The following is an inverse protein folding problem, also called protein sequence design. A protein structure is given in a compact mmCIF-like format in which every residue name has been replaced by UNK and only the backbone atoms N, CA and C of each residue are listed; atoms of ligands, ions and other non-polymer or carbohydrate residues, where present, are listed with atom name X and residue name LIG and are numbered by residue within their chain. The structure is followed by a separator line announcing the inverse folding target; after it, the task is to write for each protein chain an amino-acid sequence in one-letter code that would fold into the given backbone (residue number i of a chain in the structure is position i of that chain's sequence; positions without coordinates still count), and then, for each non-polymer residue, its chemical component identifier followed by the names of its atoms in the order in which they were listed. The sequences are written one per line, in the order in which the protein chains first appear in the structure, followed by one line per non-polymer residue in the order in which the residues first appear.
data_IF_023001473581
#
_entry.id   IF_023001473581
#
_cell.length_a   1.000
_cell.length_b   1.000
_cell.length_c   1.000
_cell.angle_alpha   90.00
_cell.angle_beta   90.00
_cell.angle_gamma   90.00
#
_symmetry.space_group_name_H-M   'P 1'
#
loop_
_entity.id
_entity.type
_entity.pdbx_description
1 polymer ?
#
# COMPACT_ATOMS: atom_id res chain seq x y z
N UNK A 1 -80.01 52.15 26.22
CA UNK A 1 -78.70 51.45 26.99
C UNK A 1 -77.97 50.33 26.14
N UNK A 2 -77.11 51.03 24.99
CA UNK A 2 -76.51 50.32 24.06
C UNK A 2 -75.11 49.76 24.40
N UNK A 3 -74.48 48.78 24.74
CA UNK A 3 -73.61 48.08 24.79
C UNK A 3 -73.07 47.49 23.77
N UNK A 4 -72.43 48.12 23.32
CA UNK A 4 -71.40 48.02 21.55
C UNK A 4 -70.31 47.09 22.40
N UNK A 5 -70.42 45.74 22.13
CA UNK A 5 -68.99 44.79 21.77
C UNK A 5 -68.05 45.18 20.57
N UNK A 6 -66.94 45.23 20.92
CA UNK A 6 -65.37 45.50 20.38
C UNK A 6 -65.01 44.08 20.62
N UNK A 7 -65.00 43.51 18.86
CA UNK A 7 -64.59 41.90 19.23
C UNK A 7 -62.61 42.54 18.35
N UNK A 8 -62.02 42.81 19.19
CA UNK A 8 -60.38 42.61 18.43
C UNK A 8 -59.98 41.38 18.09
N UNK A 9 -59.73 41.47 16.68
CA UNK A 9 -59.21 40.64 16.05
C UNK A 9 -57.74 40.57 16.37
N UNK A 10 -57.14 38.94 17.31
CA UNK A 10 -55.56 39.23 17.36
C UNK A 10 -55.13 38.53 16.17
N UNK A 11 -54.14 39.19 15.11
CA UNK A 11 -53.61 38.22 13.90
C UNK A 11 -52.46 37.57 14.39
N UNK A 12 -52.42 36.24 13.89
CA UNK A 12 -51.51 35.74 14.90
C UNK A 12 -50.49 35.22 13.64
N UNK A 13 -49.41 36.36 13.50
CA UNK A 13 -48.16 35.77 12.31
C UNK A 13 -47.63 34.90 12.32
N UNK A 14 -47.86 33.45 11.96
CA UNK A 14 -46.63 32.64 12.14
C UNK A 14 -46.19 32.57 10.77
N UNK A 15 -44.40 33.01 11.71
CA UNK A 15 -42.90 33.39 10.95
C UNK A 15 -42.62 32.38 10.87
N UNK A 16 -42.64 31.59 9.62
CA UNK A 16 -41.87 30.31 9.43
C UNK A 16 -40.53 30.50 8.93
N UNK A 17 -39.56 30.82 9.47
CA UNK A 17 -38.35 30.31 9.67
C UNK A 17 -37.67 29.21 8.62
N UNK A 18 -37.37 29.56 7.72
CA UNK A 18 -36.91 28.52 6.71
C UNK A 18 -35.37 28.49 7.40
N UNK A 19 -35.17 27.29 7.76
CA UNK A 19 -33.75 27.10 8.02
C UNK A 19 -33.10 26.73 6.76
N UNK A 20 -32.65 27.32 5.78
CA UNK A 20 -31.13 27.41 4.51
C UNK A 20 -29.96 26.35 5.36
N UNK A 21 -30.58 24.90 5.37
CA UNK A 21 -29.39 24.02 5.67
C UNK A 21 -28.22 24.28 4.23
N UNK A 22 -27.21 25.43 4.55
CA UNK A 22 -26.20 25.22 3.22
C UNK A 22 -25.10 23.73 3.93
N UNK A 23 -25.68 23.30 2.60
CA UNK A 23 -24.67 21.84 2.23
C UNK A 23 -23.57 22.32 2.30
N UNK A 24 -22.43 22.34 2.90
CA UNK A 24 -21.17 22.62 2.28
C UNK A 24 -20.62 21.20 1.62
N UNK A 25 -20.76 21.80 0.08
CA UNK A 25 -19.49 20.94 -0.42
C UNK A 25 -18.24 20.72 -0.18
N UNK A 26 -17.76 19.70 0.69
CA UNK A 26 -16.86 19.39 1.17
C UNK A 26 -15.87 19.38 -0.25
N UNK A 27 -14.92 20.31 -0.21
CA UNK A 27 -14.29 20.21 -1.04
C UNK A 27 -13.57 18.76 -1.58
N UNK A 28 -12.66 19.47 -2.51
CA UNK A 28 -11.97 17.81 -2.51
C UNK A 28 -10.79 17.92 -1.61
N UNK A 29 -10.44 16.13 -0.71
CA UNK A 29 -9.36 16.98 0.23
C UNK A 29 -8.00 17.03 -0.37
N UNK A 30 -7.16 17.36 0.76
CA UNK A 30 -6.05 17.92 -0.11
C UNK A 30 -5.12 16.68 -0.35
N UNK A 31 -4.49 16.82 -1.28
CA UNK A 31 -3.00 15.96 -1.91
C UNK A 31 -2.67 15.01 -0.51
N UNK A 32 -2.65 13.75 -0.48
CA UNK A 32 -2.29 13.28 0.17
C UNK A 32 -1.43 12.18 0.08
N UNK A 33 -0.23 12.16 -0.11
CA UNK A 33 0.73 11.13 -0.37
C UNK A 33 0.79 9.46 -0.23
N UNK A 34 -0.36 9.04 0.89
CA UNK A 34 -0.86 7.70 0.57
C UNK A 34 -1.90 7.56 -0.38
N UNK A 35 -2.46 8.20 -0.82
CA UNK A 35 -3.52 8.23 -1.84
C UNK A 35 -2.85 7.95 -3.31
N UNK A 36 -3.47 6.58 -3.98
CA UNK A 36 -2.95 5.92 -4.59
C UNK A 36 -2.17 4.96 -4.53
N UNK A 37 -2.02 4.22 -3.23
CA UNK A 37 -1.29 2.75 -2.84
C UNK A 37 -2.28 1.79 -3.14
N UNK A 38 -2.92 1.72 -4.42
CA UNK A 38 -3.97 0.32 -4.76
C UNK A 38 -3.72 -0.67 -5.01
N UNK A 39 -1.96 -0.52 -5.87
CA UNK A 39 -1.97 -2.15 -5.66
C UNK A 39 -1.30 -2.73 -4.33
N UNK A 40 -2.26 -4.26 -4.22
CA UNK A 40 -1.91 -5.04 -3.31
C UNK A 40 -1.14 -6.59 -3.37
N UNK A 41 -0.20 -6.98 -3.32
CA UNK A 41 0.21 -8.50 -3.51
C UNK A 41 0.30 -8.59 -2.16
N UNK A 42 1.16 -10.17 -1.84
CA UNK A 42 1.63 -10.38 -0.73
C UNK A 42 2.07 -11.52 -1.46
N UNK A 43 3.83 -11.58 -0.51
CA UNK A 43 5.08 -12.64 -0.93
C UNK A 43 5.48 -12.77 0.66
N UNK A 44 5.89 -13.91 0.51
CA UNK A 44 6.88 -14.43 1.49
C UNK A 44 8.37 -14.05 0.98
N UNK A 45 9.38 -13.57 2.46
CA UNK A 45 10.94 -13.26 2.09
C UNK A 45 12.03 -13.96 3.09
N UNK A 46 12.85 -13.74 2.42
CA UNK A 46 13.91 -14.99 2.79
C UNK A 46 14.57 -13.23 4.10
N UNK A 47 15.13 -14.10 5.63
CA UNK A 47 15.40 -13.21 6.34
C UNK A 47 16.32 -14.39 7.16
N UNK A 48 17.75 -14.14 7.27
CA UNK A 48 18.48 -14.76 7.66
C UNK A 48 18.74 -16.19 7.16
N UNK A 49 18.26 -16.68 6.20
CA UNK A 49 18.07 -17.99 5.75
C UNK A 49 16.71 -18.44 5.64
N UNK A 50 15.69 -17.93 6.87
CA UNK A 50 14.51 -18.33 6.97
C UNK A 50 13.44 -17.68 6.28
N UNK A 51 12.40 -18.74 5.67
CA UNK A 51 11.29 -17.82 5.12
C UNK A 51 9.74 -17.22 6.23
N UNK A 52 10.28 -16.26 5.73
CA UNK A 52 9.12 -15.01 7.09
C UNK A 52 7.98 -15.05 6.02
N UNK A 53 7.03 -14.40 6.78
CA UNK A 53 5.33 -13.67 6.17
C UNK A 53 4.66 -14.92 6.45
N UNK A 54 3.83 -14.33 4.96
CA UNK A 54 3.67 -13.39 3.65
C UNK A 54 3.30 -11.81 4.07
N UNK A 55 4.34 -11.05 3.75
CA UNK A 55 4.52 -9.61 4.21
C UNK A 55 3.52 -9.01 3.14
N UNK A 56 2.63 -8.02 3.61
CA UNK A 56 1.59 -7.48 2.78
C UNK A 56 2.02 -5.90 1.97
N UNK A 57 2.16 -5.83 0.94
CA UNK A 57 2.78 -4.87 0.08
C UNK A 57 1.30 -3.98 -0.28
N UNK A 58 1.37 -2.69 -0.32
CA UNK A 58 0.80 -1.96 -0.51
C UNK A 58 1.52 -0.79 -1.47
N UNK A 59 1.35 -1.26 -2.65
CA UNK A 59 2.07 -0.14 -3.79
C UNK A 59 1.37 0.84 -4.62
N UNK A 60 2.53 1.44 -5.54
CA UNK A 60 1.69 3.21 -5.51
C UNK A 60 2.89 3.39 -6.46
N UNK A 61 2.73 3.21 -8.03
CA UNK A 61 3.67 4.17 -9.32
C UNK A 61 3.75 5.45 -8.54
N UNK A 62 5.45 5.85 -8.43
CA UNK A 62 5.63 7.58 -8.78
C UNK A 62 6.12 8.22 -9.77
N UNK A 63 6.59 7.28 -10.54
CA UNK A 63 7.08 7.50 -11.98
C UNK A 63 6.85 5.99 -12.72
N UNK A 64 7.45 6.34 -14.29
CA UNK A 64 7.78 5.48 -15.52
C UNK A 64 8.87 4.08 -14.44
N UNK A 65 9.60 4.42 -13.70
CA UNK A 65 10.37 3.51 -13.76
C UNK A 65 10.70 3.32 -12.02
N UNK A 66 9.68 3.51 -11.55
CA UNK A 66 9.38 3.72 -9.56
C UNK A 66 8.30 3.39 -8.87
N UNK A 67 8.36 2.01 -8.50
CA UNK A 67 7.36 1.30 -7.87
C UNK A 67 7.71 1.65 -6.05
N UNK A 68 6.98 2.14 -5.41
CA UNK A 68 6.96 2.46 -3.86
C UNK A 68 6.26 1.82 -3.15
N UNK A 69 6.67 0.58 -1.52
CA UNK A 69 5.52 -0.06 -1.21
C UNK A 69 5.65 0.10 0.20
N UNK A 70 4.67 0.17 1.08
CA UNK A 70 4.30 -0.26 2.03
C UNK A 70 4.18 -1.29 2.75
N UNK A 71 4.88 -2.35 3.53
CA UNK A 71 4.83 -3.32 3.71
C UNK A 71 4.30 -3.72 5.44
N UNK A 72 3.11 -4.39 5.59
CA UNK A 72 2.39 -5.26 6.69
C UNK A 72 2.61 -6.42 6.89
N UNK A 73 2.67 -6.55 8.71
CA UNK A 73 3.08 -8.39 8.56
C UNK A 73 1.45 -8.99 8.17
N UNK A 74 0.41 -8.18 8.35
CA UNK A 74 -0.97 -8.75 8.04
C UNK A 74 -1.76 -7.80 7.51
N UNK A 75 -3.17 -8.11 7.23
CA UNK A 75 -4.25 -6.91 6.98
C UNK A 75 -5.13 -6.62 8.03
N UNK A 76 -5.32 -6.83 8.91
CA UNK A 76 -5.76 -6.32 10.29
C UNK A 76 -5.20 -4.52 10.52
N UNK A 77 -6.34 -4.29 10.89
CA UNK A 77 -6.04 -2.92 11.08
C UNK A 77 -5.37 -2.18 12.10
N UNK A 78 -4.71 -3.10 12.99
CA UNK A 78 -3.47 -2.97 13.72
C UNK A 78 -2.11 -2.97 13.16
N UNK A 79 -2.43 -3.73 12.49
CA UNK A 79 -0.65 -4.41 11.38
C UNK A 79 0.39 -3.40 11.98
N UNK A 80 1.12 -3.74 11.96
CA UNK A 80 2.57 -3.42 11.84
C UNK A 80 3.15 -3.37 10.81
N UNK A 81 3.49 -1.78 9.95
CA UNK A 81 4.21 -1.70 9.09
C UNK A 81 5.62 -2.33 9.31
N UNK A 82 6.31 -2.93 8.67
CA UNK A 82 7.63 -3.53 9.34
C UNK A 82 8.48 -3.63 7.95
N UNK A 83 8.25 -3.23 7.09
CA UNK A 83 8.94 -2.81 5.63
C UNK A 83 8.70 -2.04 4.66
N UNK A 84 9.24 -1.40 3.92
CA UNK A 84 9.43 -0.68 3.00
C UNK A 84 10.05 -1.39 1.48
N UNK A 85 9.92 -1.18 0.56
CA UNK A 85 10.19 -1.70 -0.85
C UNK A 85 9.85 -0.54 -1.93
N UNK A 86 11.35 -0.50 -2.70
CA UNK A 86 11.27 -0.01 -3.95
C UNK A 86 11.12 -0.45 -5.15
N UNK A 87 10.61 -0.57 -6.16
CA UNK A 87 10.69 -1.79 -7.48
C UNK A 87 11.22 -0.50 -8.39
N UNK A 88 12.26 -0.97 -8.86
CA UNK A 88 12.91 -0.56 -9.98
C UNK A 88 12.71 -0.76 -11.51
N UNK A 89 12.88 -0.34 -12.36
CA UNK A 89 13.01 -0.64 -13.48
C UNK A 89 14.56 -1.25 -13.79
N UNK A 90 14.27 -2.56 -14.28
CA UNK A 90 15.54 -3.11 -14.70
C UNK A 90 17.01 -2.60 -15.47
N UNK A 91 16.05 -1.32 -16.55
CA UNK A 91 16.69 -0.50 -17.39
C UNK A 91 17.82 0.30 -16.37
N UNK A 92 17.30 1.02 -15.58
CA UNK A 92 17.49 1.90 -14.71
C UNK A 92 18.23 1.52 -13.47
N UNK A 93 17.65 0.36 -12.70
CA UNK A 93 18.59 -0.34 -11.92
C UNK A 93 20.46 -0.92 -12.15
N UNK A 94 20.11 -1.57 -13.27
CA UNK A 94 21.07 -2.39 -13.60
C UNK A 94 22.45 -1.20 -14.06
N UNK A 95 22.06 -0.39 -14.68
CA UNK A 95 22.67 0.60 -15.09
C UNK A 95 23.49 1.11 -13.87
N UNK A 96 22.84 2.02 -12.91
CA UNK A 96 23.00 2.67 -11.58
C UNK A 96 23.98 2.25 -10.32
N UNK A 97 23.58 0.63 -9.96
CA UNK A 97 23.70 -0.05 -9.02
C UNK A 97 24.78 -1.19 -9.23
N UNK A 98 25.90 -0.93 -8.73
CA UNK A 98 27.17 -1.92 -8.76
C UNK A 98 26.69 -3.42 -8.41
N UNK A 99 27.39 -3.93 -9.32
CA UNK A 99 26.92 -5.52 -9.55
C UNK A 99 26.77 -6.44 -8.28
N UNK A 100 28.43 -6.23 -7.34
CA UNK A 100 28.74 -6.47 -6.05
C UNK A 100 27.05 -6.63 -4.92
N UNK A 101 26.70 -4.74 -5.21
CA UNK A 101 25.18 -4.51 -4.29
C UNK A 101 24.09 -5.06 -4.95
N UNK A 102 23.74 -5.25 -6.34
CA UNK A 102 22.47 -5.88 -7.32
C UNK A 102 22.22 -7.12 -6.39
N UNK A 103 23.72 -8.02 -6.73
CA UNK A 103 23.72 -9.34 -6.16
C UNK A 103 23.50 -9.94 -4.95
N UNK A 104 23.60 -9.04 -3.80
CA UNK A 104 23.33 -9.36 -2.14
C UNK A 104 22.06 -8.46 -1.86
N UNK A 105 21.70 -7.11 -2.40
CA UNK A 105 20.44 -6.52 -1.63
C UNK A 105 19.22 -6.26 -2.53
N UNK A 106 19.32 -6.23 -4.01
CA UNK A 106 18.76 -6.23 -4.53
C UNK A 106 17.43 -7.87 -5.36
N UNK A 107 16.59 -7.89 -5.79
CA UNK A 107 15.85 -8.95 -6.02
C UNK A 107 14.95 -8.92 -7.73
N UNK A 108 15.39 -9.88 -8.50
CA UNK A 108 14.65 -9.83 -9.49
C UNK A 108 13.18 -10.32 -9.29
N UNK A 109 12.10 -9.39 -9.74
CA UNK A 109 10.86 -9.69 -9.03
C UNK A 109 10.19 -11.22 -10.54
N UNK A 110 11.11 -11.24 -11.83
CA UNK A 110 10.56 -11.96 -12.67
C UNK A 110 11.03 -13.20 -12.11
N UNK A 111 12.30 -13.53 -11.65
CA UNK A 111 12.25 -14.70 -10.64
C UNK A 111 11.36 -14.79 -9.53
N UNK A 112 10.48 -14.08 -8.63
CA UNK A 112 10.22 -14.47 -7.46
C UNK A 112 8.62 -14.50 -8.00
N UNK A 113 8.01 -13.89 -9.07
CA UNK A 113 7.21 -14.19 -9.70
C UNK A 113 6.34 -15.42 -10.31
N UNK A 114 7.62 -16.26 -11.15
CA UNK A 114 8.05 -17.53 -11.13
C UNK A 114 7.91 -18.36 -10.45
N UNK A 115 7.96 -18.27 -9.09
CA UNK A 115 8.23 -19.33 -7.99
C UNK A 115 6.25 -19.33 -7.82
N UNK A 116 5.47 -18.62 -8.24
CA UNK A 116 4.00 -18.67 -7.91
C UNK A 116 3.55 -18.12 -6.46
N UNK A 117 4.90 -17.91 -5.50
CA UNK A 117 4.36 -17.43 -4.06
C UNK A 117 3.85 -16.24 -3.98
N UNK A 118 3.88 -15.13 -4.90
CA UNK A 118 3.33 -14.16 -4.94
C UNK A 118 1.89 -14.33 -4.77
N UNK A 119 1.54 -13.43 -3.47
CA UNK A 119 -0.66 -13.41 -4.29
C UNK A 119 -1.01 -11.50 -4.55
N UNK A 120 -1.55 -11.81 -5.75
CA UNK A 120 -2.31 -10.81 -6.25
C UNK A 120 -3.97 -10.55 -5.69
N UNK A 121 -3.84 -9.29 -4.68
CA UNK A 121 -5.31 -9.19 -3.56
C UNK A 121 -5.90 -7.71 -4.76
N UNK A 122 -5.17 -6.68 -4.98
CA UNK A 122 -5.81 -5.89 -5.93
C UNK A 122 -4.50 -5.41 -6.79
N UNK A 123 -5.18 -5.74 -8.45
CA UNK A 123 -6.30 -5.88 -9.12
C UNK A 123 -6.54 -7.34 -8.94
N UNK A 124 -8.23 -6.95 -9.03
CA UNK A 124 -8.98 -8.40 -9.05
C UNK A 124 -8.92 -9.44 -9.85
N UNK A 125 -9.04 -8.59 -11.01
CA UNK A 125 -9.43 -9.51 -12.12
C UNK A 125 -8.02 -10.31 -13.08
N UNK A 126 -8.13 -10.91 -13.49
CA UNK A 126 -7.26 -12.31 -13.94
C UNK A 126 -6.01 -11.21 -14.80
N UNK A 127 -7.30 -10.55 -15.78
CA UNK A 127 -6.70 -10.04 -16.96
C UNK A 127 -5.79 -8.64 -16.17
N UNK A 128 -5.86 -8.01 -15.44
CA UNK A 128 -5.32 -6.66 -14.48
C UNK A 128 -4.36 -7.35 -13.91
N UNK A 129 -4.31 -8.44 -13.45
CA UNK A 129 -3.37 -9.20 -12.43
C UNK A 129 -2.12 -9.89 -13.31
N UNK A 130 -2.35 -9.89 -14.39
CA UNK A 130 -1.31 -10.77 -15.78
C UNK A 130 -1.07 -9.42 -16.07
N UNK A 131 -1.05 -8.20 -16.33
CA UNK A 131 -0.56 -7.51 -16.77
C UNK A 131 0.07 -6.35 -15.75
N UNK A 132 -0.09 -6.56 -14.11
CA UNK A 132 0.56 -5.98 -13.32
C UNK A 132 2.02 -7.02 -12.99
N UNK A 133 1.81 -8.86 -13.35
CA UNK A 133 2.64 -9.44 -12.98
C UNK A 133 3.95 -8.97 -13.76
N UNK A 134 3.89 -8.95 -15.22
CA UNK A 134 4.32 -8.19 -16.51
C UNK A 134 4.90 -6.89 -16.29
N UNK A 135 4.40 -6.14 -15.62
CA UNK A 135 5.01 -4.49 -15.31
C UNK A 135 5.88 -4.94 -14.16
N UNK A 136 5.43 -5.69 -13.28
CA UNK A 136 6.71 -5.53 -11.98
C UNK A 136 7.37 -6.64 -12.52
N UNK A 137 7.25 -7.64 -12.73
CA UNK A 137 8.36 -8.48 -13.61
C UNK A 137 9.61 -8.08 -14.52
N UNK A 138 9.20 -6.64 -14.44
CA UNK A 138 10.46 -5.62 -15.23
C UNK A 138 11.06 -5.21 -14.78
N UNK A 139 11.00 -5.07 -13.28
CA UNK A 139 11.67 -4.08 -12.20
C UNK A 139 12.42 -5.51 -11.30
N UNK A 140 13.65 -4.60 -10.49
CA UNK A 140 14.14 -5.19 -9.42
C UNK A 140 13.60 -4.47 -8.29
N UNK A 141 13.77 -5.35 -7.46
CA UNK A 141 13.18 -4.93 -5.64
C UNK A 141 14.28 -4.57 -4.66
N UNK A 142 13.97 -3.53 -3.81
CA UNK A 142 15.02 -3.81 -2.94
C UNK A 142 14.35 -3.53 -1.69
N UNK A 143 14.08 -4.34 -0.88
CA UNK A 143 13.12 -3.94 0.61
C UNK A 143 14.15 -3.87 2.00
N UNK A 144 13.72 -2.77 2.47
CA UNK A 144 14.18 -2.41 4.55
C UNK A 144 13.31 -2.99 5.22
N UNK A 145 14.00 -4.15 6.00
CA UNK A 145 13.07 -4.07 7.13
C UNK A 145 13.52 -3.37 8.34
N UNK A 146 12.82 -2.91 9.24
CA UNK A 146 12.74 -1.94 9.74
C UNK A 146 12.60 -1.83 11.18
N UNK A 147 11.89 -2.91 11.39
CA UNK A 147 10.87 -3.97 12.74
C UNK A 147 11.52 -5.37 12.59
N UNK A 148 12.27 -5.27 13.65
CA UNK A 148 12.93 -6.85 13.81
C UNK A 148 11.73 -7.92 14.55
N UNK A 149 11.88 -9.01 13.89
CA UNK A 149 10.61 -10.17 14.15
C UNK A 149 10.53 -10.23 15.44
N UNK A 150 8.98 -10.46 15.76
CA UNK A 150 9.10 -10.54 17.77
C UNK A 150 9.59 -9.51 18.45
N UNK A 151 10.23 -8.50 18.10
CA UNK A 151 10.54 -7.27 18.40
C UNK A 151 9.07 -6.33 19.23
N UNK A 152 9.32 -5.91 20.30
CA UNK A 152 8.26 -5.07 21.11
C UNK A 152 8.07 -4.13 20.35
N UNK A 153 9.16 -3.51 19.23
CA UNK A 153 9.00 -1.60 19.21
C UNK A 153 10.70 -1.82 18.20
N UNK A 154 10.79 -0.91 16.90
CA UNK A 154 11.79 -0.98 16.24
C UNK A 154 13.06 -0.36 17.19
N UNK A 155 13.98 -0.97 16.95
CA UNK A 155 15.47 -0.97 17.94
C UNK A 155 16.58 -0.15 16.97
N UNK A 156 16.45 0.64 15.51
CA UNK A 156 16.71 1.01 14.65
C UNK A 156 17.62 0.52 13.62
N UNK A 157 17.85 -0.98 14.04
CA UNK A 157 18.25 -1.90 12.86
C UNK A 157 18.08 -1.75 11.07
N UNK A 158 18.50 -2.42 10.21
CA UNK A 158 18.05 -1.93 8.69
C UNK A 158 18.33 -3.40 8.51
N UNK A 159 17.47 -4.62 8.50
CA UNK A 159 17.99 -5.51 7.39
C UNK A 159 17.44 -5.78 5.84
N UNK A 160 18.12 -5.95 4.95
CA UNK A 160 17.54 -6.55 3.72
C UNK A 160 17.30 -7.92 3.85
N UNK A 161 15.83 -8.18 4.00
CA UNK A 161 15.27 -9.24 2.85
C UNK A 161 15.71 -9.76 1.80
N UNK A 162 15.51 -10.74 1.38
CA UNK A 162 15.80 -11.50 -0.58
C UNK A 162 14.02 -11.42 -1.02
N UNK A 163 13.90 -11.71 -1.78
CA UNK A 163 12.70 -12.85 -2.55
C UNK A 163 12.91 -13.72 -2.58
N UNK A 164 12.09 -15.02 -2.41
CA UNK A 164 12.64 -16.18 -2.25
C UNK A 164 13.55 -16.85 -3.74
N UNK A 165 12.34 -16.73 -4.64
CA UNK A 165 13.23 -16.56 -6.02
C UNK A 165 14.68 -16.49 -6.22
N UNK A 166 15.10 -15.34 -6.21
CA UNK A 166 15.87 -14.28 -5.88
C UNK A 166 17.51 -15.08 -5.05
N UNK A 167 16.25 -15.81 -3.94
CA UNK A 167 17.52 -16.57 -2.98
C UNK A 167 17.81 -17.97 -3.57
N UNK A 168 16.59 -18.72 -4.10
CA UNK A 168 16.73 -20.45 -4.97
C UNK A 168 17.66 -19.79 -5.94
N UNK A 169 17.26 -18.80 -7.00
CA UNK A 169 18.31 -18.70 -7.98
C UNK A 169 20.15 -19.05 -7.57
N UNK A 170 20.35 -18.28 -6.31
CA UNK A 170 21.40 -18.37 -6.14
C UNK A 170 21.88 -19.62 -5.22
N UNK A 171 21.01 -20.01 -4.21
CA UNK A 171 21.48 -20.80 -3.05
C UNK A 171 20.89 -22.40 -3.50
N UNK A 172 19.68 -22.85 -4.38
CA UNK A 172 18.92 -23.85 -4.28
C UNK A 172 17.47 -23.36 -3.63
N UNK A 173 16.71 -24.87 -3.25
CA UNK A 173 15.15 -24.63 -2.96
C UNK A 173 15.63 -24.75 -1.36
N UNK A 174 14.99 -23.62 -1.55
CA UNK A 174 14.04 -23.47 0.28
C UNK A 174 13.28 -24.42 0.70
N UNK A 175 12.91 -25.90 2.00
CA UNK A 175 12.03 -26.56 2.18
C UNK A 175 11.33 -25.42 3.12
N UNK A 176 9.86 -25.74 2.56
CA UNK A 176 9.03 -25.76 3.12
C UNK A 176 8.58 -25.66 4.47
#
# INVERSE_FOLDING_TARGET
MNYSSFIKAVCLALIFSVSSSTYAIAGDPPPNPLSGYTIHVSAPHIMDGEVVGPFHHYCKPINDDIIQCILFESTDANAKMTEVEYMVSKDLVRKVIPEWSHKQKWHDHAEEIATGRVAIHNPTTPEEQQKLAEYVGKTDGIIFHLWPEGAPIPDGSVMIPQSIGHWEAQHGKVSE
#
